data_IF_681342430680
#
_entry.id   IF_681342430680
#
_cell.length_a   1.000
_cell.length_b   1.000
_cell.length_c   1.000
_cell.angle_alpha   90.00
_cell.angle_beta   90.00
_cell.angle_gamma   90.00
#
_symmetry.space_group_name_H-M   'P 1'
#
loop_
_entity.id
_entity.type
_entity.pdbx_description
1 polymer ?
#
# COMPACT_ATOMS: atom_id res chain seq x y z
N UNK A 1 -4.30 22.78 22.43
CA UNK A 1 -4.98 22.33 20.53
C UNK A 1 -6.20 23.22 20.22
N UNK A 2 -5.59 23.41 18.29
CA UNK A 2 -5.89 24.13 17.59
C UNK A 2 -7.56 23.68 17.42
N UNK A 3 -8.62 24.14 17.70
CA UNK A 3 -10.31 23.99 17.19
C UNK A 3 -10.53 24.15 16.12
N UNK A 4 -9.68 23.70 15.02
CA UNK A 4 -9.84 23.47 13.21
C UNK A 4 -10.96 22.40 13.40
N UNK A 5 -11.72 22.45 12.02
CA UNK A 5 -12.18 21.45 11.30
C UNK A 5 -12.16 21.18 9.85
N UNK A 6 -13.00 20.27 9.19
CA UNK A 6 -12.85 20.22 8.08
C UNK A 6 -12.51 20.89 7.13
N UNK A 7 -13.53 22.50 7.64
CA UNK A 7 -13.29 23.42 6.73
C UNK A 7 -12.19 24.80 6.07
N UNK A 8 -11.43 24.50 7.11
CA UNK A 8 -9.90 24.74 7.46
C UNK A 8 -8.90 24.29 6.04
N UNK A 9 -9.29 23.53 5.30
CA UNK A 9 -8.59 22.53 4.03
C UNK A 9 -9.40 22.96 2.93
N UNK A 10 -10.77 23.66 2.99
CA UNK A 10 -11.49 24.49 2.38
C UNK A 10 -10.55 25.35 0.86
N UNK A 11 -9.98 24.99 -0.35
CA UNK A 11 -9.47 25.60 -1.01
C UNK A 11 -8.33 24.69 -1.33
N UNK A 12 -7.80 23.82 -0.56
CA UNK A 12 -6.71 22.68 -0.95
C UNK A 12 -7.31 21.46 -2.11
N UNK A 13 -6.56 21.22 -2.78
CA UNK A 13 -6.51 20.07 -3.14
C UNK A 13 -5.95 18.71 -2.65
N UNK A 14 -7.21 17.86 -2.56
CA UNK A 14 -7.07 17.02 -1.67
C UNK A 14 -6.89 15.44 -2.33
N UNK A 15 -5.70 14.88 -2.70
CA UNK A 15 -5.54 13.81 -3.36
C UNK A 15 -4.87 12.42 -2.62
N UNK A 16 -5.04 11.16 -3.44
CA UNK A 16 -5.35 9.86 -2.33
C UNK A 16 -4.90 9.04 -3.70
N UNK A 17 -3.90 7.65 -3.06
CA UNK A 17 -3.55 6.82 -3.98
C UNK A 17 -4.65 5.78 -4.25
N UNK A 18 -5.14 5.74 -3.43
CA UNK A 18 -6.30 4.14 -3.28
C UNK A 18 -7.47 4.40 -2.78
N UNK A 19 -8.61 3.61 -2.86
CA UNK A 19 -9.91 3.86 -2.55
C UNK A 19 -10.30 3.90 -1.46
N UNK A 20 -9.55 2.76 -0.51
CA UNK A 20 -9.34 2.55 1.14
C UNK A 20 -8.73 3.88 1.51
N UNK A 21 -8.25 4.62 1.01
CA UNK A 21 -7.67 6.55 1.87
C UNK A 21 -9.06 7.20 1.22
N UNK A 22 -9.37 6.75 0.24
CA UNK A 22 -10.34 7.61 -0.64
C UNK A 22 -11.77 8.21 0.37
N UNK A 23 -12.22 6.35 0.49
CA UNK A 23 -13.17 6.20 1.74
C UNK A 23 -12.98 6.66 3.54
N UNK A 24 -11.68 6.49 3.46
CA UNK A 24 -11.43 7.07 5.20
C UNK A 24 -11.24 8.37 5.30
N UNK A 25 -11.01 9.13 4.13
CA UNK A 25 -10.93 10.80 4.38
C UNK A 25 -12.54 11.57 4.10
N UNK A 26 -13.04 10.42 3.31
CA UNK A 26 -14.85 10.63 3.29
C UNK A 26 -15.82 10.39 4.48
N UNK A 27 -15.37 9.34 5.28
CA UNK A 27 -15.96 8.79 6.35
C UNK A 27 -16.02 9.54 7.63
N UNK A 28 -14.50 9.56 7.89
CA UNK A 28 -13.79 10.19 8.82
C UNK A 28 -13.92 11.69 9.13
N UNK A 29 -13.40 12.61 7.99
CA UNK A 29 -13.07 14.05 7.82
C UNK A 29 -14.21 14.56 6.97
N UNK A 30 -15.56 13.40 6.24
CA UNK A 30 -16.52 14.49 5.66
C UNK A 30 -16.32 15.15 4.59
N UNK A 31 -14.46 15.20 3.84
CA UNK A 31 -14.02 15.44 2.58
C UNK A 31 -13.83 14.49 1.31
N UNK A 32 -14.47 15.02 0.31
CA UNK A 32 -14.34 13.92 -0.91
C UNK A 32 -13.03 14.03 -1.57
N UNK A 33 -12.37 13.08 -1.97
CA UNK A 33 -11.06 13.25 -2.46
C UNK A 33 -11.07 13.80 -4.14
N UNK A 34 -10.57 14.93 -4.42
CA UNK A 34 -10.32 15.77 -5.30
C UNK A 34 -9.85 14.62 -7.04
N UNK A 35 -8.93 13.64 -6.15
CA UNK A 35 -7.83 13.46 -7.26
C UNK A 35 -7.63 12.13 -6.89
N UNK A 36 -7.87 10.79 -7.61
CA UNK A 36 -7.39 9.54 -7.09
C UNK A 36 -7.03 8.77 -8.43
N UNK A 37 -5.58 8.31 -8.72
CA UNK A 37 -5.44 7.47 -9.80
C UNK A 37 -6.16 6.05 -10.00
N UNK A 38 -6.61 6.02 -11.28
CA UNK A 38 -7.27 4.69 -11.49
C UNK A 38 -6.22 3.07 -11.25
N UNK A 39 -4.72 3.48 -11.39
CA UNK A 39 -3.84 2.64 -10.87
C UNK A 39 -3.61 2.80 -9.80
N UNK A 40 -3.41 2.98 -8.62
CA UNK A 40 -2.76 2.98 -7.00
C UNK A 40 -1.50 2.81 -6.96
N UNK A 41 -0.81 3.48 -7.67
CA UNK A 41 0.85 3.46 -7.67
C UNK A 41 1.12 5.10 -7.11
N UNK A 42 1.82 5.27 -6.84
CA UNK A 42 2.44 6.98 -6.79
C UNK A 42 2.96 7.51 -7.87
N UNK A 43 2.76 6.36 -8.54
CA UNK A 43 3.74 7.17 -10.44
C UNK A 43 2.67 7.59 -11.07
N UNK A 44 1.48 7.30 -11.20
CA UNK A 44 0.05 7.28 -11.58
C UNK A 44 -0.51 8.65 -10.87
N UNK A 45 -0.40 8.71 -9.73
CA UNK A 45 -0.95 9.81 -9.03
C UNK A 45 0.32 11.26 -9.18
N UNK A 46 1.41 10.77 -9.43
CA UNK A 46 2.56 11.62 -9.80
C UNK A 46 1.95 12.41 -11.03
N UNK A 47 1.84 11.62 -12.17
CA UNK A 47 1.40 12.01 -13.77
C UNK A 47 -0.13 12.66 -13.60
N UNK A 48 -1.39 12.37 -12.81
CA UNK A 48 -2.07 13.17 -12.68
C UNK A 48 -1.80 14.01 -12.16
N UNK A 49 -1.29 14.82 -10.81
CA UNK A 49 -0.87 15.58 -10.10
C UNK A 49 -0.06 16.95 -11.43
N UNK A 50 0.96 16.37 -11.67
CA UNK A 50 2.27 17.09 -12.71
C UNK A 50 0.54 17.78 -14.10
N UNK A 51 -0.27 16.85 -14.61
CA UNK A 51 -1.18 17.21 -15.89
C UNK A 51 -1.83 18.35 -15.09
N UNK A 52 -1.81 19.10 -13.46
CA UNK A 52 -2.86 19.28 -12.96
C UNK A 52 -2.03 20.86 -12.53
N UNK A 53 -0.68 20.83 -13.14
CA UNK A 53 0.16 21.85 -13.09
C UNK A 53 0.22 22.17 -11.89
N UNK A 54 1.75 21.26 -11.43
CA UNK A 54 2.33 21.34 -10.09
C UNK A 54 3.17 22.56 -10.00
N UNK A 55 3.78 23.02 -10.74
CA UNK A 55 5.29 23.87 -11.11
C UNK A 55 4.94 25.11 -9.69
N UNK A 56 5.73 25.44 -8.99
CA UNK A 56 5.79 26.39 -7.80
C UNK A 56 4.72 26.16 -7.02
N UNK A 57 3.86 25.53 -6.67
CA UNK A 57 2.99 25.02 -5.92
C UNK A 57 3.70 24.24 -4.53
N UNK A 58 3.26 24.23 -4.01
CA UNK A 58 3.17 23.60 -2.31
C UNK A 58 2.70 22.21 -2.03
N UNK A 59 2.96 20.78 -2.04
CA UNK A 59 2.31 19.57 -1.56
C UNK A 59 3.07 19.62 -0.42
N UNK A 60 2.23 19.02 0.59
CA UNK A 60 2.20 18.33 1.67
C UNK A 60 2.19 16.73 1.48
N UNK A 61 2.81 16.17 1.55
CA UNK A 61 3.07 14.46 1.62
C UNK A 61 2.80 13.65 2.92
N UNK A 62 1.41 13.50 3.21
CA UNK A 62 1.42 12.74 4.39
C UNK A 62 1.13 11.38 4.39
N UNK A 63 2.36 10.37 5.26
CA UNK A 63 2.80 8.85 4.44
C UNK A 63 3.52 8.25 5.44
N UNK A 64 3.68 7.22 5.24
CA UNK A 64 4.40 6.02 6.01
C UNK A 64 6.25 6.64 5.89
N UNK A 65 6.63 5.97 7.14
CA UNK A 65 8.17 6.38 7.62
C UNK A 65 9.25 5.68 5.90
N UNK A 66 8.62 4.40 5.78
CA UNK A 66 8.92 3.55 4.75
C UNK A 66 8.45 3.73 3.49
N UNK A 67 7.65 4.72 2.85
CA UNK A 67 7.57 4.90 1.73
C UNK A 67 8.45 5.38 0.76
N UNK A 68 8.04 4.87 -0.39
CA UNK A 68 8.91 4.87 -1.45
C UNK A 68 9.17 6.11 -2.25
N UNK A 69 10.48 6.55 -2.59
CA UNK A 69 10.39 8.23 -2.87
C UNK A 69 9.94 8.63 -4.33
N UNK A 70 9.24 7.29 -5.19
CA UNK A 70 9.17 7.89 -6.45
C UNK A 70 7.95 9.31 -6.35
N UNK A 71 6.70 9.18 -5.76
CA UNK A 71 6.05 10.34 -5.62
C UNK A 71 6.72 11.88 -5.59
N UNK A 72 7.39 12.04 -4.35
CA UNK A 72 7.97 13.03 -4.06
C UNK A 72 9.19 13.28 -4.84
N UNK A 73 9.81 12.46 -5.80
CA UNK A 73 10.88 12.74 -6.31
C UNK A 73 10.27 13.63 -8.02
N UNK A 74 9.33 12.73 -8.16
CA UNK A 74 8.57 13.07 -9.90
C UNK A 74 7.64 14.64 -9.30
N UNK A 75 7.46 14.75 -8.46
CA UNK A 75 6.51 15.96 -8.44
C UNK A 75 7.29 17.47 -8.09
N UNK A 76 9.01 16.99 -6.97
CA UNK A 76 10.00 18.04 -7.17
C UNK A 76 10.74 18.09 -8.78
N UNK A 77 11.01 16.85 -9.48
CA UNK A 77 11.53 17.32 -10.96
C UNK A 77 10.59 17.94 -12.07
N UNK A 78 9.47 17.82 -11.36
CA UNK A 78 8.54 19.05 -11.94
C UNK A 78 7.89 20.35 -11.56
N UNK A 79 8.92 20.56 -10.49
CA UNK A 79 9.48 21.89 -10.32
C UNK A 79 7.88 22.10 -8.89
N UNK A 80 7.50 21.20 -8.16
CA UNK A 80 7.31 21.22 -6.90
C UNK A 80 7.78 21.79 -5.55
N UNK A 81 7.33 22.54 -4.70
CA UNK A 81 7.85 22.73 -3.61
C UNK A 81 7.19 21.62 -2.69
N UNK A 82 7.77 20.34 -2.14
CA UNK A 82 7.30 19.05 -1.60
C UNK A 82 7.79 18.74 -0.40
N UNK A 83 7.02 19.04 0.48
CA UNK A 83 7.03 18.77 1.99
C UNK A 83 6.75 17.47 2.53
N UNK A 84 7.10 16.82 2.88
CA UNK A 84 7.05 15.36 3.47
C UNK A 84 6.89 15.56 4.56
N UNK A 85 5.90 14.60 5.26
CA UNK A 85 5.49 14.36 6.79
C UNK A 85 5.13 13.11 6.96
N UNK A 86 6.17 12.30 7.91
CA UNK A 86 5.68 10.92 8.12
C UNK A 86 4.67 11.17 9.51
N UNK A 87 3.49 10.47 9.23
CA UNK A 87 2.58 10.11 9.95
C UNK A 87 2.08 8.92 11.19
N UNK A 88 2.66 7.71 10.57
CA UNK A 88 3.46 7.04 10.78
C UNK A 88 4.04 5.94 10.50
N UNK A 89 4.32 4.82 11.32
CA UNK A 89 5.71 4.23 11.17
C UNK A 89 5.36 2.76 10.95
N UNK A 90 5.96 2.00 10.07
CA UNK A 90 6.13 0.65 10.06
C UNK A 90 6.78 -0.03 10.55
N UNK A 91 6.54 -0.84 11.72
CA UNK A 91 6.99 -2.01 12.40
C UNK A 91 7.32 -3.14 12.50
N UNK A 92 8.48 -4.24 12.71
CA UNK A 92 8.07 -5.35 12.22
C UNK A 92 7.12 -6.01 13.65
N UNK A 93 6.78 -6.89 13.74
CA UNK A 93 6.13 -7.54 14.75
C UNK A 93 7.11 -8.22 15.67
N UNK A 94 7.23 -8.52 16.92
CA UNK A 94 8.18 -9.09 17.83
C UNK A 94 7.97 -10.64 16.63
N UNK A 95 7.11 -11.37 16.35
CA UNK A 95 7.26 -12.71 16.46
C UNK A 95 5.66 -12.99 15.45
N UNK A 96 5.64 -13.62 14.50
CA UNK A 96 4.09 -14.41 14.27
C UNK A 96 3.76 -15.13 15.20
N UNK A 97 2.08 -15.05 15.18
CA UNK A 97 1.37 -15.57 16.52
C UNK A 97 1.31 -17.19 16.59
N UNK A 98 1.64 -17.46 17.59
CA UNK A 98 1.72 -19.36 17.49
C UNK A 98 0.60 -20.13 16.71
N UNK A 99 -0.80 -19.70 16.93
CA UNK A 99 -1.55 -20.10 16.11
C UNK A 99 -1.63 -20.24 14.75
N UNK A 100 -0.98 -19.09 14.22
CA UNK A 100 -0.03 -18.98 12.39
C UNK A 100 0.85 -19.69 12.56
N UNK A 101 2.02 -19.78 12.85
CA UNK A 101 2.96 -20.96 12.82
C UNK A 101 2.14 -22.34 13.09
N UNK A 102 1.39 -22.53 14.03
CA UNK A 102 0.95 -24.04 13.98
C UNK A 102 0.08 -24.52 12.66
N UNK A 103 -0.58 -23.28 12.19
CA UNK A 103 -1.07 -23.81 11.01
C UNK A 103 -0.71 -23.54 9.72
N UNK A 104 0.62 -23.32 9.72
CA UNK A 104 0.72 -22.85 8.64
C UNK A 104 1.92 -24.58 8.67
N UNK A 105 2.56 -25.24 9.85
CA UNK A 105 2.85 -25.89 10.17
C UNK A 105 2.34 -27.39 9.69
N UNK A 106 1.30 -27.42 10.37
CA UNK A 106 -0.18 -28.36 9.81
C UNK A 106 -1.21 -28.01 8.57
N UNK A 107 -0.53 -26.98 7.93
CA UNK A 107 -1.16 -27.35 6.37
C UNK A 107 -2.24 -26.97 6.48
N UNK A 108 -2.99 -26.54 7.82
CA UNK A 108 -4.29 -25.58 7.79
C UNK A 108 -4.84 -24.00 6.94
N UNK A 109 -3.36 -23.74 6.50
CA UNK A 109 -3.57 -22.38 5.58
C UNK A 109 -3.51 -22.71 4.12
N UNK A 110 -4.80 -22.63 3.13
CA UNK A 110 -4.20 -22.62 1.99
C UNK A 110 -3.78 -21.03 1.05
N UNK A 111 -3.97 -20.22 1.52
CA UNK A 111 -3.70 -18.95 1.23
C UNK A 111 -2.92 -18.03 2.31
N UNK A 112 -2.00 -17.05 1.69
CA UNK A 112 -1.49 -16.15 2.60
C UNK A 112 -1.54 -14.96 1.23
N UNK A 113 -1.61 -13.80 1.91
CA UNK A 113 -2.21 -12.84 1.16
C UNK A 113 -1.51 -11.59 1.37
N UNK A 114 -0.87 -11.35 0.10
CA UNK A 114 0.25 -9.58 0.81
C UNK A 114 -0.53 -8.47 0.22
N UNK A 115 -0.54 -7.61 0.76
CA UNK A 115 -1.44 -6.21 0.23
C UNK A 115 -0.11 -5.27 0.38
N UNK A 116 0.97 -5.51 0.61
CA UNK A 116 2.14 -4.67 0.36
C UNK A 116 3.24 -5.22 0.20
N UNK A 117 4.20 -4.63 -0.15
CA UNK A 117 5.96 -5.09 -0.46
C UNK A 117 6.46 -5.22 1.17
N UNK A 118 5.98 -4.11 1.66
CA UNK A 118 6.07 -4.65 3.31
C UNK A 118 6.02 -5.46 3.98
N UNK A 119 5.08 -5.93 4.14
CA UNK A 119 4.02 -7.19 4.52
C UNK A 119 4.41 -8.34 4.04
N UNK A 120 4.95 -8.98 2.61
CA UNK A 120 6.04 -9.53 2.23
C UNK A 120 7.33 -9.56 2.85
N UNK A 121 8.04 -8.73 2.93
CA UNK A 121 9.28 -8.63 3.50
C UNK A 121 9.44 -8.83 5.10
N UNK A 122 8.34 -8.46 5.85
CA UNK A 122 8.07 -8.74 7.52
C UNK A 122 7.87 -10.20 7.55
N UNK A 123 7.13 -10.43 6.44
CA UNK A 123 6.59 -12.25 6.85
C UNK A 123 7.66 -12.76 6.47
N UNK A 124 8.63 -12.77 5.45
CA UNK A 124 9.91 -13.51 5.75
C UNK A 124 10.62 -13.34 6.21
N UNK A 125 11.11 -11.98 7.03
CA UNK A 125 12.04 -12.00 8.25
C UNK A 125 11.20 -12.82 9.20
N UNK A 126 9.85 -12.55 9.51
CA UNK A 126 9.81 -13.56 10.88
C UNK A 126 9.71 -14.91 10.80
N UNK A 127 9.45 -15.28 9.75
CA UNK A 127 9.14 -16.92 9.63
C UNK A 127 11.10 -16.93 9.24
N UNK A 128 11.92 -16.41 8.85
CA UNK A 128 13.54 -16.87 8.76
C UNK A 128 13.66 -18.24 8.50
N UNK A 129 14.59 -19.07 9.21
CA UNK A 129 14.83 -20.42 8.63
C UNK A 129 13.48 -21.04 8.47
N UNK A 130 12.48 -21.21 9.52
CA UNK A 130 10.98 -22.04 8.72
C UNK A 130 10.13 -21.57 7.43
N UNK A 131 10.70 -21.07 6.42
CA UNK A 131 10.42 -20.78 5.13
C UNK A 131 10.37 -22.02 4.57
N UNK A 132 10.75 -23.28 4.55
CA UNK A 132 9.90 -24.00 3.99
C UNK A 132 8.43 -24.17 4.43
N UNK A 133 8.30 -23.94 5.34
CA UNK A 133 6.13 -24.28 5.77
C UNK A 133 5.69 -23.89 4.99
N UNK A 134 6.07 -22.62 3.46
CA UNK A 134 4.99 -22.06 2.09
C UNK A 134 5.39 -23.11 1.49
N UNK A 135 5.86 -24.00 1.28
CA UNK A 135 6.42 -25.07 0.46
C UNK A 135 5.00 -25.35 -0.70
N UNK A 136 3.51 -25.65 0.12
CA UNK A 136 2.94 -25.91 -0.72
C UNK A 136 1.21 -24.69 -0.23
N UNK A 137 1.79 -23.74 0.43
CA UNK A 137 0.84 -23.06 0.68
C UNK A 137 0.51 -22.16 -0.73
N UNK A 138 -0.56 -21.72 -1.06
CA UNK A 138 -0.69 -20.60 -2.30
C UNK A 138 -1.05 -18.85 -1.80
N UNK A 139 -0.20 -18.18 -2.86
CA UNK A 139 0.13 -16.89 -2.55
C UNK A 139 -0.29 -15.99 -3.08
N UNK A 140 -1.37 -15.04 -2.82
CA UNK A 140 -1.70 -14.16 -3.36
C UNK A 140 -1.58 -12.20 -3.05
N UNK A 141 -1.20 -11.40 -4.42
CA UNK A 141 -0.78 -10.56 -4.37
C UNK A 141 -1.43 -9.53 -4.70
N UNK A 142 -1.44 -8.42 -3.86
CA UNK A 142 -2.59 -7.21 -4.76
C UNK A 142 -2.05 -6.40 -5.55
N UNK A 143 -1.14 -6.65 -6.24
CA UNK A 143 -0.22 -6.23 -7.56
C UNK A 143 0.82 -6.06 -7.91
N UNK A 144 1.30 -5.59 -8.51
CA UNK A 144 2.55 -5.85 -9.49
C UNK A 144 4.13 -5.08 -8.58
N UNK A 145 3.60 -3.85 -7.81
CA UNK A 145 5.19 -4.17 -6.87
C UNK A 145 5.25 -4.95 -5.34
N UNK A 146 4.42 -5.31 -5.14
CA UNK A 146 3.91 -6.57 -4.40
C UNK A 146 4.40 -7.31 -5.06
N UNK A 147 4.17 -8.05 -5.89
CA UNK A 147 4.13 -8.92 -6.95
C UNK A 147 5.86 -9.08 -7.07
N UNK A 148 6.49 -8.42 -7.35
CA UNK A 148 8.08 -8.25 -8.03
C UNK A 148 9.04 -8.42 -6.32
N UNK A 149 8.54 -7.34 -5.59
CA UNK A 149 8.76 -7.44 -3.75
C UNK A 149 8.81 -9.57 -3.73
N UNK A 150 8.02 -10.33 -3.90
CA UNK A 150 7.54 -11.57 -3.21
C UNK A 150 8.72 -12.25 -3.88
N UNK A 151 9.04 -12.21 -5.78
CA UNK A 151 9.64 -13.00 -6.25
C UNK A 151 11.00 -12.86 -5.89
N UNK A 152 11.29 -11.48 -5.23
CA UNK A 152 13.00 -10.85 -4.71
C UNK A 152 13.01 -11.69 -3.50
N UNK A 153 12.51 -12.07 -3.08
CA UNK A 153 12.07 -13.08 -1.76
C UNK A 153 12.33 -14.15 -1.89
N UNK A 154 12.35 -14.34 -3.11
CA UNK A 154 12.07 -16.39 -3.11
C UNK A 154 10.74 -16.64 -2.70
N UNK A 155 9.85 -15.71 -2.83
CA UNK A 155 8.59 -16.03 -2.33
C UNK A 155 7.68 -16.45 -4.26
N UNK A 156 6.70 -17.32 -4.24
CA UNK A 156 6.17 -17.63 -5.17
C UNK A 156 5.18 -16.83 -5.34
N UNK A 157 4.14 -16.08 -6.49
CA UNK A 157 3.22 -15.28 -6.51
C UNK A 157 2.20 -16.31 -7.48
N UNK A 158 0.84 -17.10 -6.45
CA UNK A 158 0.14 -18.15 -7.39
C UNK A 158 -0.38 -17.41 -8.05
N UNK A 159 -1.11 -16.01 -7.73
CA UNK A 159 -2.02 -15.36 -8.06
C UNK A 159 -1.63 -13.64 -8.14
N UNK A 160 -1.99 -12.97 -8.99
CA UNK A 160 -2.31 -11.26 -8.53
C UNK A 160 -3.09 -10.59 -8.75
N UNK A 161 -3.78 -10.09 -8.23
CA UNK A 161 -4.73 -8.88 -8.19
C UNK A 161 -5.22 -7.67 -10.00
N UNK A 162 -6.00 -8.47 -10.24
CA UNK A 162 -5.95 -7.50 -11.33
C UNK A 162 -6.26 -6.33 -11.00
N UNK A 163 -7.09 -5.85 -10.33
CA UNK A 163 -7.41 -4.29 -9.61
C UNK A 163 -6.67 -4.18 -7.87
N UNK A 164 -6.20 -3.59 -7.59
CA UNK A 164 -4.88 -3.53 -7.35
C UNK A 164 -5.72 -2.88 -5.53
N UNK A 165 -7.07 -3.54 -5.34
CA UNK A 165 -7.48 -3.67 -3.98
C UNK A 165 -7.97 -4.71 -3.23
N UNK A 166 -8.56 -5.35 -1.90
CA UNK A 166 -8.77 -6.17 -1.68
C UNK A 166 -10.37 -6.78 -2.18
N UNK A 167 -10.59 -5.90 -3.28
CA UNK A 167 -12.24 -6.89 -3.79
C UNK A 167 -11.01 -7.62 -5.09
N UNK A 168 -10.40 -6.87 -5.78
CA UNK A 168 -9.68 -7.80 -6.50
C UNK A 168 -8.64 -8.89 -5.95
N UNK A 169 -7.86 -8.61 -5.19
CA UNK A 169 -7.24 -9.63 -4.27
C UNK A 169 -8.24 -10.64 -4.48
N UNK A 170 -9.45 -10.48 -3.60
CA UNK A 170 -10.39 -11.87 -3.05
C UNK A 170 -10.86 -12.09 -4.32
N UNK A 171 -11.27 -11.66 -5.37
CA UNK A 171 -11.43 -12.03 -7.00
C UNK A 171 -10.44 -12.73 -7.54
N UNK A 172 -9.20 -12.76 -7.57
CA UNK A 172 -8.00 -13.40 -7.69
C UNK A 172 -7.96 -14.76 -7.32
N UNK A 173 -8.16 -14.82 -6.18
CA UNK A 173 -7.91 -15.90 -5.35
C UNK A 173 -9.35 -17.13 -5.39
N UNK A 174 -10.44 -16.57 -5.90
CA UNK A 174 -11.34 -17.24 -6.09
C UNK A 174 -11.99 -17.65 -7.22
N UNK A 175 -11.14 -17.01 -8.28
CA UNK A 175 -11.13 -17.93 -9.59
C UNK A 175 -9.82 -18.79 -9.57
N UNK A 176 -9.02 -18.96 -8.68
CA UNK A 176 -8.10 -19.41 -8.79
C UNK A 176 -7.64 -20.86 -7.49
N UNK A 177 -9.01 -20.58 -7.08
CA UNK A 177 -9.24 -22.20 -5.85
C UNK A 177 -9.94 -23.48 -6.59
#
# INVERSE_FOLDING_TARGET
VLKLDARHLAGLLIAVIGDATAKAVRTDLGIAADLMPEHFVAEALAKQLIAQGVAKKKLLLLRADIARPALPKLLGDAGAEVLELTIYETHLAPALPDTVMEGLQAGRIDWVTFTSSSTARNFVELLGAKRAVLGSIKTASIGPITSKTMRELGLEVTVEATTSNIDGLVEAMVENT
#
